data_IF_757621566779
#
_entry.id   IF_757621566779
#
_cell.length_a   1.000
_cell.length_b   1.000
_cell.length_c   1.000
_cell.angle_alpha   90.00
_cell.angle_beta   90.00
_cell.angle_gamma   90.00
#
_symmetry.space_group_name_H-M   'P 1'
#
loop_
_entity.id
_entity.type
_entity.pdbx_description
1 polymer ?
#
# COMPACT_ATOMS: atom_id res chain seq x y z
N UNK A 1 -14.28 -16.78 3.69
CA UNK A 1 -13.44 -16.62 2.84
C UNK A 1 -13.24 -18.16 2.10
N UNK A 2 -13.11 -19.43 2.96
CA UNK A 2 -13.06 -20.36 3.27
C UNK A 2 -13.86 -21.41 1.95
N UNK A 3 -15.19 -20.90 1.72
CA UNK A 3 -16.16 -21.29 0.49
C UNK A 3 -15.75 -21.19 -0.81
N UNK A 4 -14.73 -19.56 -1.01
CA UNK A 4 -14.86 -19.29 -2.12
C UNK A 4 -13.57 -20.03 -2.95
N UNK A 5 -12.52 -19.96 -2.02
CA UNK A 5 -11.32 -20.72 -2.00
C UNK A 5 -11.63 -22.38 -2.22
N UNK A 6 -12.76 -23.00 -1.34
CA UNK A 6 -13.13 -24.79 -1.96
C UNK A 6 -13.89 -24.71 -3.62
N UNK A 7 -14.45 -23.09 -3.69
CA UNK A 7 -15.02 -23.90 -4.87
C UNK A 7 -14.39 -23.53 -6.35
N UNK A 8 -13.19 -22.62 -6.04
CA UNK A 8 -12.33 -22.46 -7.11
C UNK A 8 -10.70 -23.42 -6.99
N UNK A 9 -10.86 -24.06 -5.50
CA UNK A 9 -10.08 -25.33 -5.46
C UNK A 9 -10.60 -26.59 -5.94
N UNK A 10 -12.20 -26.82 -6.51
CA UNK A 10 -12.81 -27.76 -6.40
C UNK A 10 -12.50 -28.70 -7.95
N UNK A 11 -11.21 -30.00 -7.73
CA UNK A 11 -11.07 -30.44 -9.06
C UNK A 11 -12.18 -30.99 -10.28
N UNK A 12 -12.09 -30.66 -11.57
CA UNK A 12 -13.06 -30.88 -12.40
C UNK A 12 -13.37 -32.37 -12.74
N UNK A 13 -12.55 -33.35 -11.64
CA UNK A 13 -13.03 -34.61 -12.03
C UNK A 13 -13.65 -35.61 -11.82
N UNK A 14 -14.53 -35.09 -11.03
CA UNK A 14 -16.01 -36.08 -10.95
C UNK A 14 -17.26 -35.87 -11.86
N UNK A 15 -17.48 -36.92 -13.32
CA UNK A 15 -18.19 -37.29 -13.94
C UNK A 15 -19.47 -37.08 -13.30
N UNK A 16 -20.53 -36.32 -14.07
CA UNK A 16 -21.96 -36.08 -13.92
C UNK A 16 -22.39 -34.35 -13.86
N UNK A 17 -22.05 -33.81 -14.61
CA UNK A 17 -22.84 -32.21 -14.84
C UNK A 17 -22.45 -31.57 -13.27
N UNK A 18 -21.63 -31.62 -13.08
CA UNK A 18 -20.68 -30.21 -12.40
C UNK A 18 -20.45 -28.76 -12.87
N UNK A 19 -21.70 -28.08 -12.79
CA UNK A 19 -21.26 -26.82 -13.41
C UNK A 19 -20.17 -25.86 -13.35
N UNK A 20 -19.84 -25.66 -14.51
CA UNK A 20 -18.02 -25.30 -14.08
C UNK A 20 -18.53 -23.96 -13.65
N UNK A 21 -18.49 -23.19 -13.21
CA UNK A 21 -18.19 -21.72 -12.77
C UNK A 21 -17.24 -20.87 -13.14
N UNK A 22 -17.07 -20.57 -14.14
CA UNK A 22 -16.06 -19.39 -14.34
C UNK A 22 -16.54 -18.12 -13.30
N UNK A 23 -15.46 -18.13 -12.71
CA UNK A 23 -15.75 -17.62 -11.53
C UNK A 23 -14.05 -16.09 -11.81
N UNK A 24 -13.89 -15.17 -12.33
CA UNK A 24 -13.59 -14.11 -12.81
C UNK A 24 -13.17 -12.96 -11.32
N UNK A 25 -12.23 -13.05 -10.70
CA UNK A 25 -12.04 -11.89 -9.64
C UNK A 25 -11.40 -10.69 -10.31
N UNK A 26 -11.69 -9.38 -10.56
CA UNK A 26 -11.60 -8.58 -10.87
C UNK A 26 -10.74 -7.63 -9.61
N UNK A 27 -9.61 -7.49 -9.60
CA UNK A 27 -8.75 -6.73 -8.40
C UNK A 27 -8.51 -5.50 -9.11
N UNK A 28 -8.38 -4.93 -9.74
CA UNK A 28 -8.18 -3.77 -10.24
C UNK A 28 -8.86 -3.25 -10.50
N UNK A 29 -10.64 -3.37 -10.97
CA UNK A 29 -11.92 -2.67 -10.92
C UNK A 29 -12.74 -2.88 -9.58
N UNK A 30 -12.28 -3.61 -8.33
CA UNK A 30 -13.23 -3.88 -7.02
C UNK A 30 -14.25 -2.62 -6.62
N UNK A 31 -15.19 -2.66 -7.04
CA UNK A 31 -16.16 -1.57 -6.15
C UNK A 31 -16.69 -2.06 -5.09
N UNK A 32 -16.88 -0.62 -4.27
CA UNK A 32 -17.56 -1.13 -2.97
C UNK A 32 -18.74 -1.87 -2.71
N UNK A 33 -19.52 -2.25 -1.91
CA UNK A 33 -21.00 -2.27 -1.84
C UNK A 33 -21.22 -0.98 -1.40
N UNK A 34 -23.05 -0.96 -1.29
CA UNK A 34 -23.39 0.08 -0.50
C UNK A 34 -22.29 0.45 1.21
N UNK A 35 -22.84 -1.22 1.34
CA UNK A 35 -22.17 -0.90 3.27
C UNK A 35 -20.86 -1.00 3.32
N UNK A 36 -19.98 -0.93 2.29
CA UNK A 36 -18.42 -0.86 2.50
C UNK A 36 -18.17 0.23 2.23
N UNK A 37 -19.10 1.10 1.54
CA UNK A 37 -18.37 2.50 0.64
C UNK A 37 -18.03 3.50 1.73
N UNK A 38 -18.37 3.60 3.07
CA UNK A 38 -18.03 4.76 3.97
C UNK A 38 -15.98 4.22 4.16
N UNK A 39 -16.28 3.03 4.21
CA UNK A 39 -14.52 2.21 4.67
C UNK A 39 -13.52 2.31 3.61
N UNK A 40 -14.13 2.03 2.11
CA UNK A 40 -13.76 2.04 1.46
C UNK A 40 -12.94 3.56 0.81
N UNK A 41 -13.98 4.45 0.99
CA UNK A 41 -13.43 6.00 0.84
C UNK A 41 -12.22 6.78 1.69
N UNK A 42 -12.57 6.19 2.80
CA UNK A 42 -11.58 6.26 3.63
C UNK A 42 -10.16 5.57 3.48
N UNK A 43 -10.02 4.74 3.23
CA UNK A 43 -9.02 3.76 2.83
C UNK A 43 -8.39 4.08 2.03
N UNK A 44 -9.12 4.71 0.59
CA UNK A 44 -8.67 4.65 -0.67
C UNK A 44 -7.84 6.17 -0.33
N UNK A 45 -8.63 6.68 0.44
CA UNK A 45 -7.71 8.33 0.76
C UNK A 45 -6.30 8.06 0.71
N UNK A 46 -6.25 7.75 2.14
CA UNK A 46 -5.22 7.13 2.95
C UNK A 46 -3.94 6.40 1.82
N UNK A 47 -4.52 5.72 1.27
CA UNK A 47 -3.56 4.67 0.23
C UNK A 47 -3.29 5.85 -0.60
N UNK A 48 -4.34 6.42 -1.47
CA UNK A 48 -3.66 7.28 -2.56
C UNK A 48 -2.23 8.26 -1.95
N UNK A 49 -3.08 9.04 -0.85
CA UNK A 49 -1.55 9.65 0.06
C UNK A 49 -0.60 8.81 0.43
N UNK A 50 -0.08 8.09 0.57
CA UNK A 50 0.67 7.02 0.90
C UNK A 50 1.64 6.93 0.01
N UNK A 51 1.55 6.90 -1.01
CA UNK A 51 2.12 6.85 -2.87
C UNK A 51 3.43 8.30 -2.33
N UNK A 52 2.40 9.46 -1.93
CA UNK A 52 3.00 10.87 -1.63
C UNK A 52 4.37 10.46 -0.96
N UNK A 53 3.87 10.04 0.27
CA UNK A 53 5.02 9.35 1.53
C UNK A 53 6.39 8.63 1.07
N UNK A 54 5.78 7.63 0.69
CA UNK A 54 6.40 7.13 -0.40
C UNK A 54 7.78 7.23 -1.19
N UNK A 55 7.36 8.51 -2.19
CA UNK A 55 7.98 8.89 -2.77
C UNK A 55 9.00 10.11 -2.11
N UNK A 56 8.37 10.69 -0.77
CA UNK A 56 9.34 11.37 -0.13
C UNK A 56 10.35 10.91 0.86
N UNK A 57 10.14 10.03 1.15
CA UNK A 57 11.21 8.93 1.49
C UNK A 57 11.97 8.32 1.15
N UNK A 58 11.64 7.86 -0.41
CA UNK A 58 12.88 7.40 -1.31
C UNK A 58 13.82 8.37 -1.99
N UNK A 59 13.51 9.94 -1.14
CA UNK A 59 14.56 11.23 -2.17
C UNK A 59 14.86 11.65 -0.62
N UNK A 60 15.19 11.50 0.36
CA UNK A 60 15.33 11.79 1.20
C UNK A 60 16.89 11.49 1.78
N UNK A 61 17.82 12.52 1.39
CA UNK A 61 19.00 11.85 1.64
C UNK A 61 19.87 12.28 2.97
N UNK A 62 18.75 12.85 3.98
CA UNK A 62 19.44 13.16 5.04
C UNK A 62 19.91 14.05 5.16
N UNK A 63 20.77 14.73 6.60
CA UNK A 63 21.34 16.34 6.97
C UNK A 63 22.52 15.39 7.63
N UNK A 64 23.45 14.53 7.25
CA UNK A 64 23.93 13.81 8.74
C UNK A 64 25.61 14.38 7.97
N UNK A 65 26.02 14.80 6.79
CA UNK A 65 27.15 16.10 6.96
C UNK A 65 27.10 17.30 7.51
N UNK A 66 25.53 17.86 7.40
CA UNK A 66 25.50 19.13 7.79
C UNK A 66 25.94 19.18 9.58
N UNK A 67 25.17 18.07 9.88
CA UNK A 67 24.89 18.00 11.48
C UNK A 67 26.54 17.06 12.08
N UNK A 68 26.89 16.38 11.15
CA UNK A 68 28.60 16.35 12.02
C UNK A 68 29.78 17.47 12.33
N UNK A 69 29.10 18.18 10.55
CA UNK A 69 30.14 19.55 10.70
C UNK A 69 29.83 20.48 11.73
N UNK A 70 28.29 21.22 12.32
CA UNK A 70 28.22 21.58 13.13
C UNK A 70 28.51 20.79 14.49
N UNK A 71 28.46 20.13 15.36
CA UNK A 71 29.04 18.72 15.96
C UNK A 71 30.83 19.13 16.44
N UNK A 72 31.21 19.09 15.45
CA UNK A 72 32.60 19.63 15.31
C UNK A 72 33.26 20.85 15.03
N UNK A 73 31.92 21.67 14.72
CA UNK A 73 32.35 23.21 14.91
C UNK A 73 31.00 24.19 14.81
N UNK A 74 31.07 24.11 16.57
CA UNK A 74 29.49 24.78 17.00
C UNK A 74 29.43 26.59 16.75
N UNK A 75 30.04 26.96 15.24
CA UNK A 75 29.87 28.23 14.87
C UNK A 75 29.01 28.39 14.78
N UNK A 76 28.29 29.78 14.45
CA UNK A 76 26.83 29.89 14.19
C UNK A 76 26.22 29.40 12.86
N UNK A 77 27.82 29.96 12.28
CA UNK A 77 27.19 29.70 10.26
C UNK A 77 27.16 28.25 10.20
N UNK A 78 27.58 26.92 10.71
CA UNK A 78 27.51 25.75 10.74
C UNK A 78 26.04 25.40 11.84
N UNK A 79 25.88 25.54 12.47
CA UNK A 79 24.34 25.53 13.20
C UNK A 79 23.24 26.09 12.48
N UNK A 80 23.40 27.54 11.88
CA UNK A 80 22.53 27.48 11.01
C UNK A 80 21.98 26.77 9.52
N UNK A 81 23.51 26.02 8.91
CA UNK A 81 23.13 25.33 8.34
C UNK A 81 22.84 23.74 8.59
N UNK A 82 23.08 23.03 9.70
CA UNK A 82 22.30 22.37 9.67
C UNK A 82 20.58 21.81 10.35
N UNK A 83 20.17 22.94 10.67
CA UNK A 83 18.66 23.60 11.14
C UNK A 83 17.97 23.49 10.19
#
# INVERSE_FOLDING_TARGET
MGKLLSLLARDDSNCCAAKSYDVFLDFENAAPTDTEREVFEEVERVLKESEIVLEEIQVYKGAGKEIREAIADPSPKCQEKAW
#
